data_IF_840053962616
#
_entry.id   IF_840053962616
#
_cell.length_a   1.000
_cell.length_b   1.000
_cell.length_c   1.000
_cell.angle_alpha   90.00
_cell.angle_beta   90.00
_cell.angle_gamma   90.00
#
_symmetry.space_group_name_H-M   'P 1'
#
loop_
_entity.id
_entity.type
_entity.pdbx_description
1 polymer ?
#
# COMPACT_ATOMS: atom_id res chain seq x y z
N UNK A 1 5.04 -38.33 -10.00
CA UNK A 1 6.18 -37.06 -9.52
C UNK A 1 5.63 -36.19 -8.26
N UNK A 2 5.89 -36.75 -6.83
CA UNK A 2 5.63 -35.82 -6.00
C UNK A 2 5.79 -34.42 -5.80
N UNK A 3 5.17 -33.21 -5.95
CA UNK A 3 5.49 -32.02 -5.63
C UNK A 3 5.49 -31.94 -4.23
N UNK A 4 6.37 -31.89 -3.62
CA UNK A 4 6.74 -31.28 -2.07
C UNK A 4 5.99 -30.11 -1.80
N UNK A 5 5.15 -30.17 -1.10
CA UNK A 5 4.66 -28.55 -0.76
C UNK A 5 5.06 -28.14 0.38
N UNK A 6 6.69 -28.67 0.54
CA UNK A 6 7.70 -28.59 1.82
C UNK A 6 8.46 -27.15 1.43
N UNK A 7 8.15 -26.36 0.34
CA UNK A 7 8.99 -25.30 0.39
C UNK A 7 8.37 -23.92 0.09
N UNK A 8 7.28 -23.68 0.18
CA UNK A 8 6.76 -22.16 0.31
C UNK A 8 6.96 -21.39 1.23
N UNK A 9 7.37 -20.45 0.58
CA UNK A 9 8.01 -19.16 1.81
C UNK A 9 6.75 -18.81 3.32
N UNK A 10 7.16 -18.98 4.52
CA UNK A 10 6.53 -18.64 5.62
C UNK A 10 6.50 -16.77 5.71
N UNK A 11 5.37 -16.52 5.46
CA UNK A 11 5.28 -15.10 5.47
C UNK A 11 3.83 -14.29 6.38
N UNK A 12 3.88 -13.26 6.94
CA UNK A 12 3.08 -12.21 7.52
C UNK A 12 2.07 -11.61 6.59
N UNK A 13 1.03 -11.54 7.25
CA UNK A 13 0.14 -10.40 6.64
C UNK A 13 -0.24 -9.45 7.70
N UNK A 14 0.20 -8.08 7.48
CA UNK A 14 -0.43 -6.85 7.83
C UNK A 14 -1.64 -6.48 7.91
N UNK A 15 -2.26 -6.38 8.86
CA UNK A 15 -3.89 -5.75 8.44
C UNK A 15 -4.88 -7.55 8.75
N UNK A 16 -5.60 -6.88 9.68
CA UNK A 16 -6.85 -8.39 10.56
C UNK A 16 -8.05 -8.11 10.36
N UNK A 17 -8.29 -7.42 9.27
CA UNK A 17 -9.81 -6.64 8.98
C UNK A 17 -9.91 -7.32 6.78
N UNK A 18 -10.98 -6.42 6.66
CA UNK A 18 -10.97 -6.84 5.46
C UNK A 18 -9.53 -7.18 4.42
N UNK A 19 -9.09 -6.44 4.28
CA UNK A 19 -8.21 -5.94 3.36
C UNK A 19 -7.06 -7.61 3.56
N UNK A 20 -6.57 -7.60 4.80
CA UNK A 20 -5.64 -8.73 5.55
C UNK A 20 -6.10 -10.27 4.83
N UNK A 21 -7.19 -9.57 5.56
CA UNK A 21 -8.60 -11.37 5.14
C UNK A 21 -8.88 -11.27 4.15
N UNK A 22 -8.51 -10.46 2.86
CA UNK A 22 -9.12 -10.37 1.29
C UNK A 22 -7.45 -11.41 0.65
N UNK A 23 -6.59 -10.93 1.23
CA UNK A 23 -5.14 -11.96 0.84
C UNK A 23 -5.00 -13.24 1.60
N UNK A 24 -5.40 -13.40 3.00
CA UNK A 24 -5.55 -14.63 3.44
C UNK A 24 -6.10 -15.64 2.57
N UNK A 25 -7.48 -15.24 2.27
CA UNK A 25 -8.04 -15.76 1.44
C UNK A 25 -8.13 -16.13 0.12
N UNK A 26 -7.20 -14.96 -0.71
CA UNK A 26 -6.80 -15.63 -1.91
C UNK A 26 -5.52 -16.38 -1.53
N UNK A 27 -4.46 -16.30 -1.09
CA UNK A 27 -3.28 -17.05 -0.93
C UNK A 27 -4.39 -18.93 -0.76
N UNK A 28 -4.82 -19.07 -0.09
CA UNK A 28 -5.31 -20.08 0.45
C UNK A 28 -6.39 -20.78 -0.60
N UNK A 29 -6.34 -19.78 -1.31
CA UNK A 29 -7.65 -20.40 -2.55
C UNK A 29 -6.97 -21.26 -3.74
N UNK A 30 -5.15 -21.37 -3.58
CA UNK A 30 -4.75 -21.70 -4.59
C UNK A 30 -3.95 -22.98 -4.08
N UNK A 31 -3.83 -24.17 -4.67
CA UNK A 31 -3.37 -25.29 -4.62
C UNK A 31 -2.52 -25.90 -6.19
N UNK A 32 -1.34 -25.79 -5.20
CA UNK A 32 -0.48 -25.82 -3.94
C UNK A 32 -0.65 -24.51 -3.46
N UNK A 33 -0.72 -23.85 -2.67
CA UNK A 33 -0.83 -22.61 -1.90
C UNK A 33 1.15 -21.85 -1.59
N UNK A 34 1.04 -20.90 -2.63
CA UNK A 34 2.26 -20.38 -2.71
C UNK A 34 3.04 -19.65 -1.71
N UNK A 35 2.10 -19.40 -0.36
CA UNK A 35 2.57 -19.24 0.41
C UNK A 35 2.28 -20.10 1.59
N UNK A 36 3.11 -20.24 2.95
CA UNK A 36 2.65 -20.66 4.74
C UNK A 36 2.24 -19.46 5.02
N UNK A 37 1.37 -19.08 5.47
CA UNK A 37 0.82 -17.72 6.93
C UNK A 37 0.80 -18.39 7.97
N UNK A 38 2.22 -17.34 9.01
CA UNK A 38 2.42 -17.79 9.96
C UNK A 38 1.61 -16.84 10.81
N UNK A 39 1.71 -16.07 10.77
CA UNK A 39 0.76 -14.81 11.61
C UNK A 39 0.27 -13.80 11.06
N UNK A 40 -1.05 -12.84 11.88
CA UNK A 40 -1.54 -11.83 11.00
C UNK A 40 -0.24 -10.30 12.16
N UNK A 41 -0.47 -9.04 11.67
CA UNK A 41 0.17 -8.13 12.40
C UNK A 41 -0.67 -6.70 12.11
N UNK A 42 -1.07 -6.53 13.39
CA UNK A 42 -1.65 -5.26 13.79
C UNK A 42 -1.53 -4.35 15.06
N UNK A 43 -1.40 -3.10 14.72
CA UNK A 43 -1.14 -2.17 16.08
C UNK A 43 -2.41 -2.06 16.95
N UNK A 44 -3.90 -2.46 16.96
CA UNK A 44 -4.74 -2.63 18.01
C UNK A 44 -4.64 -3.44 18.92
N UNK A 45 -3.98 -3.35 20.07
CA UNK A 45 -3.44 -3.97 21.35
C UNK A 45 -4.57 -5.19 21.45
N UNK A 46 -5.74 -4.87 21.10
CA UNK A 46 -6.65 -5.55 21.68
C UNK A 46 -6.86 -7.13 20.73
N UNK A 47 -6.01 -6.83 19.82
CA UNK A 47 -5.84 -7.95 18.69
C UNK A 47 -4.92 -8.94 19.36
N UNK A 48 -3.59 -8.52 19.96
CA UNK A 48 -2.55 -9.12 20.20
C UNK A 48 -3.22 -10.67 20.49
N UNK A 49 -2.59 -11.65 20.24
CA UNK A 49 -2.64 -12.95 21.07
C UNK A 49 -3.85 -13.39 20.89
N UNK A 50 -4.57 -13.19 19.47
CA UNK A 50 -5.76 -13.37 18.98
C UNK A 50 -5.53 -14.53 17.87
N UNK A 51 -6.22 -15.18 17.51
CA UNK A 51 -6.13 -16.38 16.42
C UNK A 51 -7.10 -15.52 15.40
N UNK A 52 -6.66 -15.84 13.94
CA UNK A 52 -7.04 -15.54 12.71
C UNK A 52 -7.14 -16.28 11.73
N UNK A 53 -8.18 -17.39 11.05
CA UNK A 53 -7.59 -18.28 10.60
C UNK A 53 -6.90 -19.42 11.09
N UNK A 54 -6.78 -19.40 12.09
CA UNK A 54 -5.42 -20.32 12.71
C UNK A 54 -4.19 -19.99 13.30
N UNK A 55 -4.14 -18.87 12.73
CA UNK A 55 -2.44 -18.11 12.89
C UNK A 55 -3.10 -16.83 13.75
N UNK A 56 -1.60 -16.97 14.78
CA UNK A 56 -1.84 -15.60 16.13
C UNK A 56 -1.66 -14.58 14.83
N UNK A 57 -1.96 -13.46 16.03
CA UNK A 57 -1.79 -12.01 15.76
C UNK A 57 -0.82 -11.86 16.65
N UNK A 58 0.18 -10.93 15.93
CA UNK A 58 0.82 -9.96 16.66
C UNK A 58 0.87 -8.34 16.43
N UNK A 59 1.41 -7.65 17.27
CA UNK A 59 1.43 -6.06 17.35
C UNK A 59 3.46 -5.51 16.98
N UNK A 60 3.21 -5.21 16.87
CA UNK A 60 4.53 -3.99 16.51
C UNK A 60 5.61 -4.34 17.54
N UNK A 61 5.80 -4.91 18.22
CA UNK A 61 6.48 -5.51 19.13
C UNK A 61 7.73 -6.80 19.38
N UNK A 62 8.55 -7.06 20.45
CA UNK A 62 9.54 -7.63 19.68
C UNK A 62 8.83 -9.39 20.06
N UNK A 63 7.75 -9.58 20.77
CA UNK A 63 6.99 -11.03 20.41
C UNK A 63 7.23 -11.25 18.80
N UNK A 64 6.92 -10.12 17.67
CA UNK A 64 6.84 -10.21 16.78
C UNK A 64 8.29 -10.78 16.29
N UNK A 65 9.33 -10.36 16.07
CA UNK A 65 10.42 -10.20 16.23
C UNK A 65 11.01 -11.83 16.23
N UNK A 66 10.65 -12.26 17.79
CA UNK A 66 10.51 -13.52 18.05
C UNK A 66 10.40 -14.33 17.00
N UNK A 67 8.90 -14.18 16.22
CA UNK A 67 7.93 -14.62 15.63
C UNK A 67 8.84 -14.97 14.25
N UNK A 68 9.31 -14.09 13.78
CA UNK A 68 10.26 -14.00 12.48
C UNK A 68 11.32 -14.20 12.57
N UNK A 69 12.25 -14.41 13.33
CA UNK A 69 12.72 -15.34 13.36
C UNK A 69 12.92 -16.82 13.60
N UNK A 70 12.09 -17.18 14.43
CA UNK A 70 11.38 -18.84 15.08
C UNK A 70 10.75 -19.34 13.83
N UNK A 71 10.23 -18.59 13.08
CA UNK A 71 8.98 -19.22 11.76
C UNK A 71 10.29 -18.65 10.71
N UNK A 72 11.41 -18.10 10.67
CA UNK A 72 12.18 -18.09 9.26
C UNK A 72 11.40 -17.03 8.29
N UNK A 73 10.36 -16.09 9.06
CA UNK A 73 9.66 -15.21 8.09
C UNK A 73 10.59 -14.32 6.85
N UNK A 74 10.25 -14.40 5.94
CA UNK A 74 10.92 -13.76 4.68
C UNK A 74 10.57 -12.59 4.32
N UNK A 75 9.15 -12.65 4.50
CA UNK A 75 8.33 -11.43 3.52
C UNK A 75 6.79 -11.53 4.77
N UNK A 76 6.47 -10.14 4.10
CA UNK A 76 5.39 -9.77 4.80
C UNK A 76 4.51 -8.90 3.96
N UNK A 77 3.32 -9.25 4.21
CA UNK A 77 2.41 -8.78 3.05
C UNK A 77 1.67 -7.58 3.75
N UNK A 78 1.60 -6.58 3.09
CA UNK A 78 0.39 -5.38 3.36
C UNK A 78 -0.72 -5.09 3.00
N UNK A 79 -1.87 -5.41 3.84
CA UNK A 79 -3.13 -4.59 3.19
C UNK A 79 -2.85 -3.41 2.80
N UNK A 80 -3.59 -3.09 1.48
CA UNK A 80 -3.81 -2.02 1.02
C UNK A 80 -4.38 -0.99 1.95
N UNK A 81 -5.45 -0.95 3.03
CA UNK A 81 -5.68 0.10 3.74
C UNK A 81 -4.89 0.40 5.30
N UNK A 82 -3.57 -0.83 5.09
CA UNK A 82 -2.56 -0.40 6.11
C UNK A 82 -1.52 0.00 5.32
N UNK A 83 -1.04 0.55 4.38
CA UNK A 83 -0.08 0.70 3.68
C UNK A 83 0.61 2.05 3.86
N UNK A 84 -0.53 3.45 4.38
CA UNK A 84 -0.08 4.60 4.96
C UNK A 84 0.10 4.21 6.66
N UNK A 85 -0.18 3.59 7.06
CA UNK A 85 0.06 3.04 8.62
C UNK A 85 1.49 2.46 8.62
N UNK A 86 2.17 1.58 7.83
CA UNK A 86 3.15 0.75 7.72
C UNK A 86 4.27 2.15 7.52
N UNK A 87 3.87 2.64 6.45
CA UNK A 87 5.11 3.93 5.39
C UNK A 87 5.50 4.59 6.71
N UNK A 88 4.09 4.98 7.95
CA UNK A 88 4.66 6.42 8.32
C UNK A 88 5.11 5.56 9.87
N UNK A 89 5.32 4.41 9.32
CA UNK A 89 6.33 3.64 10.40
C UNK A 89 7.59 3.68 10.28
N UNK A 90 8.69 4.36 10.23
CA UNK A 90 9.90 4.31 9.51
C UNK A 90 10.81 3.63 10.93
N UNK A 91 10.53 3.66 12.02
CA UNK A 91 11.60 2.74 12.61
C UNK A 91 10.99 1.04 12.78
N UNK A 92 9.75 1.06 12.60
CA UNK A 92 9.10 -0.81 12.07
C UNK A 92 9.55 -1.40 10.90
N UNK A 93 9.71 -0.24 9.70
CA UNK A 93 10.37 -0.91 8.91
C UNK A 93 11.49 -1.12 8.77
N UNK A 94 12.94 -0.06 9.40
CA UNK A 94 13.87 -0.59 9.94
C UNK A 94 14.35 -1.79 10.10
N UNK A 95 13.56 -2.02 11.35
CA UNK A 95 13.57 -3.21 12.24
C UNK A 95 13.08 -4.47 10.80
N UNK A 96 12.10 -4.83 10.50
CA UNK A 96 11.82 -5.68 9.47
C UNK A 96 13.11 -5.54 8.34
N UNK A 97 14.01 -4.84 7.60
CA UNK A 97 14.50 -4.68 6.43
C UNK A 97 16.21 -5.12 7.30
N UNK A 98 16.57 -4.67 8.77
CA UNK A 98 17.09 -5.74 8.94
C UNK A 98 17.14 -7.32 9.72
N UNK A 99 15.83 -7.35 9.81
CA UNK A 99 15.42 -8.69 10.10
C UNK A 99 15.32 -9.59 8.72
N UNK A 100 15.81 -9.04 7.78
CA UNK A 100 15.66 -9.52 6.57
C UNK A 100 14.18 -9.78 5.68
N UNK A 101 13.38 -9.39 6.24
CA UNK A 101 11.94 -9.36 6.00
C UNK A 101 11.49 -8.03 4.59
N UNK A 102 10.96 -9.00 3.38
CA UNK A 102 10.85 -8.37 2.55
C UNK A 102 9.49 -7.78 2.40
N UNK A 103 9.18 -6.68 2.42
CA UNK A 103 7.73 -5.72 1.93
C UNK A 103 7.03 -5.83 0.99
N UNK A 104 5.66 -6.46 0.94
CA UNK A 104 5.05 -6.50 -0.35
C UNK A 104 4.06 -5.37 -0.12
N UNK A 105 3.46 -4.49 -1.25
CA UNK A 105 2.43 -3.65 -0.62
C UNK A 105 2.00 -3.41 -2.29
N UNK A 106 0.29 -3.02 -2.60
CA UNK A 106 -0.34 -2.91 -3.71
C UNK A 106 0.45 -1.63 -4.49
N UNK A 107 0.63 -1.21 -5.61
CA UNK A 107 1.12 -0.13 -6.17
C UNK A 107 0.20 1.42 -5.98
N UNK A 108 -1.22 0.96 -6.16
CA UNK A 108 -2.08 2.29 -5.94
C UNK A 108 -3.05 1.77 -4.52
N UNK A 109 -2.51 1.49 -3.47
CA UNK A 109 -3.28 1.32 -2.02
C UNK A 109 -4.35 1.93 -2.12
N UNK A 110 -4.47 3.09 -2.15
CA UNK A 110 -5.20 4.37 -2.04
C UNK A 110 -6.58 3.91 -3.03
N UNK A 111 -6.58 3.30 -4.47
CA UNK A 111 -7.50 3.27 -5.14
C UNK A 111 -8.03 2.29 -4.86
N UNK A 112 -8.09 1.26 -3.65
CA UNK A 112 -8.82 0.18 -3.83
C UNK A 112 -9.96 0.54 -2.85
N UNK A 113 -11.00 -0.22 -3.44
CA UNK A 113 -12.57 0.11 -2.88
C UNK A 113 -13.02 -0.53 -1.70
N UNK A 114 -12.32 -1.31 -0.96
CA UNK A 114 -12.31 -2.37 -0.26
C UNK A 114 -13.29 -3.89 -0.40
N UNK A 115 -13.76 -3.54 -1.92
CA UNK A 115 -15.14 -4.51 -1.46
C UNK A 115 -14.86 -5.44 -2.70
N UNK A 116 -13.82 -4.76 -3.93
CA UNK A 116 -12.83 -5.32 -5.14
C UNK A 116 -12.64 -7.00 -4.44
N UNK A 117 -12.37 -8.05 -5.23
CA UNK A 117 -11.49 -9.16 -4.86
C UNK A 117 -10.10 -8.71 -5.24
N UNK A 118 -9.39 -8.78 -3.64
CA UNK A 118 -7.80 -8.58 -3.38
C UNK A 118 -7.34 -9.61 -3.59
N UNK A 119 -6.00 -10.05 -4.26
CA UNK A 119 -5.02 -11.05 -4.80
C UNK A 119 -3.82 -10.57 -4.33
N UNK A 120 -3.51 -11.48 -3.61
CA UNK A 120 -2.19 -11.17 -3.36
C UNK A 120 -1.08 -10.93 -4.51
N UNK A 121 -1.18 -11.66 -5.74
CA UNK A 121 -0.55 -11.13 -7.47
C UNK A 121 -0.27 -9.48 -7.38
N UNK A 122 -1.21 -8.74 -6.90
CA UNK A 122 -1.50 -7.10 -6.88
C UNK A 122 -0.26 -6.45 -6.22
N UNK A 123 0.50 -7.13 -5.54
CA UNK A 123 1.34 -6.36 -4.30
C UNK A 123 3.03 -7.09 -5.48
N UNK A 124 3.87 -5.77 -4.93
CA UNK A 124 4.84 -5.88 -5.45
C UNK A 124 5.64 -5.59 -4.14
N UNK A 125 6.94 -5.67 -4.48
CA UNK A 125 7.75 -5.00 -3.25
C UNK A 125 8.05 -3.49 -3.12
N UNK A 126 8.08 -3.53 -2.09
CA UNK A 126 8.33 -1.81 -1.74
C UNK A 126 9.95 -1.58 -2.11
N UNK A 127 9.66 -0.18 -2.82
CA UNK A 127 10.66 0.43 -3.43
C UNK A 127 11.44 1.49 -2.25
N UNK A 128 12.51 1.94 -2.71
CA UNK A 128 13.05 2.91 -1.83
C UNK A 128 12.47 4.17 -1.66
N UNK A 129 11.59 4.29 -3.17
CA UNK A 129 10.93 5.64 -3.03
C UNK A 129 9.60 5.54 -2.66
N UNK A 130 8.99 4.48 -2.50
CA UNK A 130 7.10 4.33 -1.81
C UNK A 130 7.59 4.62 -0.20
N UNK A 131 9.25 4.82 0.10
CA UNK A 131 9.13 4.84 2.02
C UNK A 131 9.61 6.27 1.67
N UNK A 132 9.57 7.05 0.75
CA UNK A 132 10.11 8.57 1.17
C UNK A 132 8.96 9.31 1.65
N UNK A 133 8.79 10.20 2.49
CA UNK A 133 7.39 10.84 2.72
C UNK A 133 7.19 11.94 1.34
N UNK A 134 6.20 11.41 0.93
CA UNK A 134 5.08 12.09 -0.35
C UNK A 134 4.99 12.94 0.48
N UNK A 135 5.51 14.40 0.65
CA UNK A 135 4.88 15.68 0.94
C UNK A 135 2.99 15.71 0.26
N UNK A 136 2.17 15.25 0.37
CA UNK A 136 0.97 15.80 0.02
C UNK A 136 1.12 17.37 -0.29
N UNK A 137 1.28 17.63 -1.84
CA UNK A 137 0.68 19.12 -2.22
C UNK A 137 -0.31 19.25 -1.97
N UNK A 138 -0.89 20.41 -0.84
CA UNK A 138 -2.03 20.51 -0.52
C UNK A 138 -2.00 21.62 -0.91
N UNK A 139 -2.53 21.36 -2.19
CA UNK A 139 -2.98 22.81 -3.20
C UNK A 139 -3.87 23.64 -2.71
N UNK A 140 -3.61 24.47 -2.62
CA UNK A 140 -4.98 25.88 -2.40
C UNK A 140 -5.86 26.05 -3.04
N UNK A 141 -6.93 25.13 -3.96
CA UNK A 141 -7.25 25.55 -5.11
C UNK A 141 -7.95 26.68 -5.01
N UNK A 142 -8.08 27.20 -4.11
CA UNK A 142 -9.32 28.87 -3.61
C UNK A 142 -7.89 29.65 -4.42
N UNK A 143 -6.86 29.61 -3.80
CA UNK A 143 -5.78 30.34 -4.48
C UNK A 143 -5.36 30.66 -5.70
N UNK A 144 -5.33 29.34 -6.04
CA UNK A 144 -5.28 29.25 -7.72
C UNK A 144 -6.49 30.06 -8.33
N UNK A 145 -7.53 29.50 -7.79
CA UNK A 145 -8.93 30.16 -8.30
C UNK A 145 -8.69 31.51 -8.34
N UNK A 146 -8.86 32.57 -7.50
CA UNK A 146 -7.97 33.95 -7.58
C UNK A 146 -7.49 34.38 -8.55
N UNK A 147 -6.13 33.37 -9.00
CA UNK A 147 -5.47 33.78 -9.88
C UNK A 147 -5.54 33.71 -10.87
N UNK A 148 -6.23 32.60 -11.32
CA UNK A 148 -6.53 32.53 -12.67
C UNK A 148 -7.83 33.27 -12.97
N UNK A 149 -8.98 33.34 -12.50
CA UNK A 149 -10.06 34.17 -12.44
C UNK A 149 -10.17 35.31 -12.99
N UNK A 150 -10.82 36.02 -14.04
CA UNK A 150 -10.43 36.84 -14.52
C UNK A 150 -9.39 37.36 -15.40
N UNK A 151 -8.29 36.41 -15.64
CA UNK A 151 -7.35 36.83 -15.85
C UNK A 151 -6.74 36.12 -17.43
N UNK A 152 -6.15 36.75 -18.22
CA UNK A 152 -5.77 36.44 -19.91
C UNK A 152 -4.41 35.31 -19.34
N UNK A 153 -4.71 34.25 -19.86
CA UNK A 153 -3.52 33.01 -19.67
C UNK A 153 -3.24 32.75 -21.42
N UNK A 154 -2.29 32.60 -21.40
CA UNK A 154 -1.44 31.72 -22.86
C UNK A 154 -0.68 30.38 -22.04
N UNK A 155 -1.17 29.47 -23.00
CA UNK A 155 -0.94 28.34 -22.70
C UNK A 155 0.18 27.51 -23.90
N UNK A 156 1.91 27.85 -24.23
CA UNK A 156 2.55 26.97 -25.29
C UNK A 156 2.17 25.84 -25.12
N UNK A 157 1.93 25.11 -26.29
CA UNK A 157 2.29 23.98 -26.07
C UNK A 157 0.78 23.05 -26.04
N UNK A 158 -0.18 23.86 -26.11
CA UNK A 158 -2.03 23.14 -25.51
C UNK A 158 -1.86 22.09 -26.42
N UNK A 159 -1.67 21.67 -27.86
CA UNK A 159 -2.07 20.29 -28.57
C UNK A 159 -0.98 19.15 -27.63
N UNK A 160 -0.33 19.67 -27.27
CA UNK A 160 0.57 18.45 -26.17
C UNK A 160 -0.32 17.68 -25.24
N UNK A 161 0.01 15.96 -24.57
CA UNK A 161 -0.88 15.78 -23.45
C UNK A 161 -0.79 16.64 -22.34
N UNK A 162 0.23 17.00 -22.36
CA UNK A 162 0.39 18.02 -20.73
C UNK A 162 -0.61 19.59 -21.21
N UNK A 163 -0.19 19.67 -21.90
CA UNK A 163 -0.50 21.42 -22.31
C UNK A 163 -2.28 21.69 -22.77
N UNK A 164 -2.92 20.09 -23.19
CA UNK A 164 -4.38 19.88 -23.26
C UNK A 164 -4.61 19.59 -22.06
N UNK A 165 -4.26 18.86 -20.94
CA UNK A 165 -4.67 18.84 -19.78
C UNK A 165 -4.84 20.24 -18.85
N UNK A 166 -4.02 21.28 -19.21
CA UNK A 166 -3.71 22.41 -18.43
C UNK A 166 -4.78 23.23 -18.86
N UNK A 167 -5.11 23.49 -20.55
CA UNK A 167 -5.80 24.33 -20.45
C UNK A 167 -7.44 23.51 -20.07
N UNK A 168 -7.81 22.29 -20.21
CA UNK A 168 -8.98 22.00 -19.52
C UNK A 168 -9.20 21.77 -17.83
N UNK A 169 -8.23 22.02 -17.04
CA UNK A 169 -7.58 22.62 -15.63
C UNK A 169 -8.43 24.07 -15.94
N UNK A 170 -7.66 24.99 -16.38
CA UNK A 170 -7.46 26.70 -15.93
C UNK A 170 -8.88 26.91 -16.51
N UNK A 171 -9.56 26.20 -17.97
CA UNK A 171 -11.03 26.46 -17.98
C UNK A 171 -12.00 26.81 -17.16
N UNK A 172 -11.81 25.89 -16.11
CA UNK A 172 -12.79 25.61 -14.70
C UNK A 172 -13.18 26.86 -13.88
N UNK A 173 -11.53 27.82 -13.91
CA UNK A 173 -11.74 28.72 -13.45
C UNK A 173 -12.19 30.14 -14.04
N UNK A 174 -12.65 29.91 -14.91
CA UNK A 174 -12.73 31.66 -15.94
C UNK A 174 -12.48 32.11 -16.20
N UNK A 175 -11.05 32.10 -16.90
CA UNK A 175 -10.48 33.11 -17.21
C UNK A 175 -11.10 33.82 -18.10
N UNK A 176 -10.35 35.63 -18.07
CA UNK A 176 -11.19 36.02 -18.92
C UNK A 176 -10.60 36.24 -20.90
N UNK A 177 -9.49 35.35 -20.68
CA UNK A 177 -8.89 35.12 -22.01
C UNK A 177 -8.19 34.15 -22.41
N UNK A 178 -8.11 32.51 -22.53
CA UNK A 178 -7.56 31.91 -23.08
C UNK A 178 -6.96 31.59 -24.49
N UNK A 179 -5.52 32.34 -24.37
CA UNK A 179 -4.79 31.63 -25.53
C UNK A 179 -3.81 30.56 -25.56
N UNK A 180 -4.18 29.83 -26.65
CA UNK A 180 -3.74 28.33 -27.02
C UNK A 180 -2.29 28.40 -28.11
#
# INVERSE_FOLDING_TARGET
>A
TSFNSSNAPNILIYGTRLGGIGLAKSIRSEHPSPYIIKGFVSRDEKMEGRYLFGVRVYNENDKLFHAIEHYQIKMMLVSPLRTKEVIDNQAFIDRLLKAGVKLMMMSHAEQWDGKSKLSYTQLRPVEIEDLLPRDEINVDMNKIGSMLSGHRILITGAAGSIGSEMVRQIAKYSPSELTL
#
